data_IF_441892452609
#
_entry.id   IF_441892452609
#
_cell.length_a   1.000
_cell.length_b   1.000
_cell.length_c   1.000
_cell.angle_alpha   90.00
_cell.angle_beta   90.00
_cell.angle_gamma   90.00
#
_symmetry.space_group_name_H-M   'P 1'
#
loop_
_entity.id
_entity.type
_entity.pdbx_description
1 polymer ?
#
# COMPACT_ATOMS: atom_id res chain seq x y z
N UNK A 1 11.18 6.28 20.79
CA UNK A 1 10.73 5.33 19.97
C UNK A 1 9.95 5.97 18.96
N UNK A 2 10.36 5.75 17.81
CA UNK A 2 9.28 6.65 16.53
C UNK A 2 7.69 5.58 16.35
N UNK A 3 7.07 6.37 16.34
CA UNK A 3 5.60 5.82 16.38
C UNK A 3 5.49 5.15 15.16
N UNK A 4 5.45 3.86 14.74
CA UNK A 4 5.25 2.89 13.85
C UNK A 4 4.00 3.43 13.28
N UNK A 5 2.70 3.82 13.81
CA UNK A 5 1.28 4.17 13.37
C UNK A 5 1.73 5.69 12.75
N UNK A 6 2.96 6.45 13.03
CA UNK A 6 2.71 7.42 11.97
C UNK A 6 3.44 7.55 10.71
N UNK A 7 4.01 6.23 10.30
CA UNK A 7 4.86 6.42 8.94
C UNK A 7 3.99 5.75 7.70
N UNK A 8 3.66 6.54 6.77
CA UNK A 8 3.31 6.26 5.93
C UNK A 8 3.31 4.70 4.83
N UNK A 9 4.65 4.80 5.05
CA UNK A 9 5.20 3.56 4.73
C UNK A 9 4.75 1.96 5.53
N UNK A 10 4.84 1.88 6.23
CA UNK A 10 4.12 1.20 7.60
C UNK A 10 2.39 0.66 6.92
N UNK A 11 1.80 1.99 6.57
CA UNK A 11 0.40 1.89 6.20
C UNK A 11 0.03 1.01 4.74
N UNK A 12 0.89 1.12 3.83
CA UNK A 12 0.94 1.17 2.67
C UNK A 12 1.39 -0.37 2.66
N UNK A 13 2.77 -1.01 3.44
CA UNK A 13 2.87 -2.54 3.05
C UNK A 13 1.52 -3.18 3.95
N UNK A 14 1.49 -2.70 5.52
CA UNK A 14 0.39 -3.24 5.85
C UNK A 14 -1.22 -3.98 4.88
N UNK A 15 -1.44 -2.34 4.16
CA UNK A 15 -2.76 -2.43 3.41
C UNK A 15 -2.35 -3.17 2.26
N UNK A 16 -1.35 -3.68 1.42
CA UNK A 16 -0.85 -4.63 0.69
C UNK A 16 -1.07 -6.23 1.31
N UNK A 17 -0.52 -6.54 1.91
CA UNK A 17 -0.66 -7.81 3.24
C UNK A 17 -2.29 -7.69 3.21
N UNK A 18 -3.19 -7.15 3.71
CA UNK A 18 -4.62 -7.20 3.87
C UNK A 18 -5.33 -7.45 2.94
N UNK A 19 -4.77 -7.31 1.56
CA UNK A 19 -5.51 -7.35 -0.12
C UNK A 19 -5.03 -8.13 -0.25
N UNK A 20 -3.72 -9.02 -0.17
CA UNK A 20 -3.54 -10.28 -0.63
C UNK A 20 -4.45 -11.05 0.72
N UNK A 21 -4.84 -11.28 1.88
CA UNK A 21 -5.33 -11.83 2.90
C UNK A 21 -6.99 -12.23 2.85
N UNK A 22 -7.17 -10.96 1.54
CA UNK A 22 -8.94 -10.61 1.70
C UNK A 22 -9.62 -10.12 2.92
N UNK A 23 -8.61 -9.54 3.59
CA UNK A 23 -9.34 -8.46 4.85
C UNK A 23 -9.76 -7.89 4.50
N UNK A 24 -11.03 -7.62 3.86
CA UNK A 24 -11.42 -6.04 3.28
C UNK A 24 -11.68 -4.92 4.03
N UNK A 25 -11.74 -5.10 5.17
CA UNK A 25 -12.29 -4.20 6.79
C UNK A 25 -11.33 -3.30 7.26
N UNK A 26 -10.23 -4.38 7.30
CA UNK A 26 -9.20 -4.10 7.52
C UNK A 26 -8.11 -2.90 6.48
N UNK A 27 -8.29 -3.53 5.42
CA UNK A 27 -7.61 -3.08 4.04
C UNK A 27 -8.56 -1.57 3.81
N UNK A 28 -9.49 -1.34 4.23
CA UNK A 28 -9.77 -0.34 4.12
C UNK A 28 -9.98 0.91 4.93
N UNK A 29 -9.34 0.18 6.62
CA UNK A 29 -9.20 1.29 7.74
C UNK A 29 -7.35 2.02 7.42
N UNK A 30 -6.87 1.03 6.91
CA UNK A 30 -5.42 1.50 6.09
C UNK A 30 -5.24 2.20 5.07
N UNK A 31 -6.42 2.18 3.91
CA UNK A 31 -6.41 2.97 3.28
C UNK A 31 -6.93 4.09 3.24
N UNK A 32 -8.07 4.58 4.06
CA UNK A 32 -8.93 5.73 4.70
C UNK A 32 -7.84 6.65 5.88
N UNK A 33 -6.93 6.04 6.71
CA UNK A 33 -6.04 6.75 7.05
C UNK A 33 -5.01 7.21 6.05
N UNK A 34 -4.32 6.27 5.00
CA UNK A 34 -3.43 7.19 4.55
C UNK A 34 -3.73 8.68 3.19
N UNK A 35 -5.17 8.09 2.72
CA UNK A 35 -5.69 9.04 1.97
C UNK A 35 -6.29 10.46 2.92
N UNK A 36 -6.56 10.06 4.20
CA UNK A 36 -6.67 11.34 5.23
C UNK A 36 -5.36 11.89 5.98
N UNK A 37 -4.47 11.02 5.78
CA UNK A 37 -2.86 11.65 6.60
C UNK A 37 -2.20 11.85 5.60
N UNK A 38 -1.77 11.39 4.09
CA UNK A 38 -0.54 11.88 3.49
C UNK A 38 -1.64 11.75 2.08
N UNK A 39 -2.16 12.82 1.92
CA UNK A 39 -2.93 12.86 0.49
C UNK A 39 -2.05 12.48 -0.65
N UNK A 40 -3.09 12.25 -2.12
CA UNK A 40 -2.13 11.89 -3.10
C UNK A 40 -0.71 10.94 -2.71
N UNK A 41 -0.41 10.11 -1.80
CA UNK A 41 0.47 8.77 -1.55
C UNK A 41 -0.05 7.52 -1.98
N UNK A 42 -1.27 7.45 -3.00
CA UNK A 42 -1.28 6.46 -3.16
C UNK A 42 -1.48 6.46 -5.11
N UNK A 43 -1.08 7.61 -5.33
CA UNK A 43 -1.34 8.10 -6.76
C UNK A 43 -0.43 7.82 -7.81
N UNK A 44 0.98 7.81 -6.32
CA UNK A 44 2.40 7.52 -6.88
C UNK A 44 2.87 5.78 -6.55
N UNK A 45 1.83 5.19 -5.63
CA UNK A 45 2.30 4.01 -4.91
C UNK A 45 3.26 2.90 -6.11
N UNK A 46 2.95 2.60 -7.30
CA UNK A 46 3.81 2.23 -8.22
C UNK A 46 5.88 2.56 -8.54
N UNK A 47 5.66 4.30 -8.14
CA UNK A 47 6.92 4.35 -8.11
C UNK A 47 7.43 4.52 -6.46
N UNK A 48 6.62 4.71 -5.86
CA UNK A 48 6.97 4.54 -4.20
C UNK A 48 7.26 2.97 -4.07
N UNK A 49 6.88 1.80 -4.77
CA UNK A 49 7.14 0.49 -4.71
C UNK A 49 8.78 0.33 -5.13
N UNK A 50 8.56 0.97 -6.60
CA UNK A 50 9.55 0.19 -7.38
C UNK A 50 11.06 0.87 -6.88
N UNK A 51 11.32 2.38 -5.80
CA UNK A 51 12.03 2.86 -5.25
C UNK A 51 12.57 2.01 -4.00
N UNK A 52 11.75 1.22 -3.26
CA UNK A 52 11.96 0.63 -1.93
C UNK A 52 12.20 -1.01 -2.37
N UNK A 53 11.66 -1.52 -3.12
CA UNK A 53 11.55 -2.78 -3.60
C UNK A 53 12.50 -3.31 -4.80
N UNK A 54 13.24 -4.16 -4.97
CA UNK A 54 14.41 -4.07 -5.81
C UNK A 54 13.99 -5.06 -6.46
N UNK A 55 13.51 -6.30 -6.30
CA UNK A 55 13.23 -7.14 -6.75
C UNK A 55 11.69 -7.45 -7.63
N UNK A 56 11.83 -7.09 -9.00
CA UNK A 56 10.74 -7.13 -9.69
C UNK A 56 9.12 -8.10 -9.47
N UNK A 57 9.84 -8.98 -9.41
CA UNK A 57 8.72 -10.24 -8.79
C UNK A 57 7.88 -9.70 -7.27
N UNK A 58 8.57 -9.26 -6.32
CA UNK A 58 8.06 -8.71 -5.45
C UNK A 58 7.29 -7.24 -5.42
N UNK A 59 7.44 -6.56 -6.41
CA UNK A 59 7.03 -5.41 -6.70
C UNK A 59 5.91 -5.49 -7.43
N UNK A 60 5.87 -6.76 -8.21
CA UNK A 60 4.31 -7.30 -8.78
C UNK A 60 3.64 -8.00 -7.88
N UNK A 61 4.36 -8.55 -6.65
CA UNK A 61 3.45 -9.08 -5.65
C UNK A 61 2.63 -8.16 -4.46
N UNK A 62 3.97 -6.95 -4.31
CA UNK A 62 2.56 -6.01 -3.51
C UNK A 62 2.10 -5.26 -4.54
N UNK A 63 2.25 -4.75 -5.24
CA UNK A 63 1.34 -4.09 -6.65
C UNK A 63 -0.14 -5.29 -6.52
N UNK A 64 -0.18 -6.17 -6.43
CA UNK A 64 -1.23 -6.95 -6.43
C UNK A 64 -2.43 -7.21 -5.65
N UNK A 65 -1.25 -7.09 -4.26
CA UNK A 65 -1.74 -6.35 -3.21
C UNK A 65 -2.48 -5.50 -2.84
N UNK A 66 -2.12 -4.32 -3.72
CA UNK A 66 -2.97 -2.72 -3.20
C UNK A 66 -3.96 -3.00 -3.83
N UNK A 67 -4.10 -3.71 -5.16
CA UNK A 67 -5.47 -3.76 -5.91
C UNK A 67 -6.64 -4.30 -5.70
N UNK A 68 -5.82 -5.35 -5.00
CA UNK A 68 -6.84 -6.67 -3.81
C UNK A 68 -7.15 -6.10 -2.95
N UNK A 69 -6.88 -5.11 -2.47
CA UNK A 69 -7.77 -3.83 -1.28
C UNK A 69 -7.93 -3.06 -1.59
N UNK A 70 -8.29 -3.12 -3.17
CA UNK A 70 -8.99 -1.54 -4.07
C UNK A 70 -8.32 -0.37 -4.13
N UNK A 71 -7.29 -0.53 -3.90
CA UNK A 71 -6.21 0.74 -4.28
C UNK A 71 -6.07 0.98 -5.75
N UNK A 72 -6.63 1.96 -6.97
CA UNK A 72 -6.15 2.32 -8.03
C UNK A 72 -5.08 1.59 -8.49
N UNK A 73 -4.07 1.44 -8.58
CA UNK A 73 -2.48 1.11 -9.98
C UNK A 73 -2.37 0.42 -10.65
N UNK A 74 -2.28 1.71 -11.50
CA UNK A 74 -2.60 1.58 -13.04
C UNK A 74 -1.51 0.54 -13.45
N UNK A 75 -2.04 -0.29 -14.88
CA UNK A 75 -1.36 -1.29 -15.18
C UNK A 75 0.35 -0.48 -16.14
N UNK A 76 0.99 -1.48 -16.05
CA UNK A 76 1.98 -1.21 -17.31
C UNK A 76 1.68 -0.33 -18.59
#
# INVERSE_FOLDING_TARGET
MADLHANPVYHVILLAILGKLGKMDLARAEREWLETNVPGFLENARNEVALRIHRPEDQLHFIEGLRQAGVSVPGK
#
